data_IF_639272829535
#
_entry.id   IF_639272829535
#
_cell.length_a   1.000
_cell.length_b   1.000
_cell.length_c   1.000
_cell.angle_alpha   90.00
_cell.angle_beta   90.00
_cell.angle_gamma   90.00
#
_symmetry.space_group_name_H-M   'P 1'
#
loop_
_entity.id
_entity.type
_entity.pdbx_description
1 polymer ?
#
# COMPACT_ATOMS: atom_id res chain seq x y z
N UNK A 1 15.35 6.49 14.79
CA UNK A 1 13.58 5.90 15.62
C UNK A 1 13.74 5.15 16.37
N UNK A 2 15.18 4.11 16.39
CA UNK A 2 14.78 3.37 17.92
C UNK A 2 14.95 3.94 18.74
N UNK A 3 15.79 5.17 18.99
CA UNK A 3 16.50 5.77 19.89
C UNK A 3 14.84 6.75 20.90
N UNK A 4 14.27 7.64 19.90
CA UNK A 4 13.42 8.16 19.85
C UNK A 4 12.03 7.15 20.61
N UNK A 5 11.52 6.07 20.07
CA UNK A 5 10.91 5.07 20.54
C UNK A 5 11.34 4.91 21.89
N UNK A 6 12.63 4.71 22.60
CA UNK A 6 13.24 4.11 23.79
C UNK A 6 12.78 5.38 24.46
N UNK A 7 13.32 6.45 23.96
CA UNK A 7 12.88 7.63 25.06
C UNK A 7 11.25 8.00 25.38
N UNK A 8 10.42 7.94 24.33
CA UNK A 8 9.39 8.06 24.36
C UNK A 8 8.38 6.96 25.16
N UNK A 9 8.92 5.67 25.16
CA UNK A 9 8.64 4.51 26.12
C UNK A 9 8.91 5.18 28.03
N UNK A 10 9.76 5.44 28.12
CA UNK A 10 10.50 5.74 28.99
C UNK A 10 9.83 6.77 29.94
N UNK A 11 9.31 8.09 28.99
CA UNK A 11 8.31 8.76 28.86
C UNK A 11 6.98 8.48 29.70
N UNK A 12 6.86 7.43 28.50
CA UNK A 12 5.46 6.82 28.97
C UNK A 12 4.82 6.42 30.07
N UNK A 13 6.05 5.41 30.55
CA UNK A 13 6.38 4.51 31.68
C UNK A 13 6.14 5.67 32.94
N UNK A 14 6.86 6.69 33.00
CA UNK A 14 7.22 7.91 34.00
C UNK A 14 5.52 8.47 34.41
N UNK A 15 4.85 8.93 32.93
CA UNK A 15 3.64 9.26 33.16
C UNK A 15 2.44 8.12 33.32
N UNK A 16 2.73 7.33 33.75
CA UNK A 16 1.57 6.18 33.38
C UNK A 16 0.77 6.02 32.56
N UNK A 17 1.27 6.39 31.21
CA UNK A 17 0.42 6.31 29.90
C UNK A 17 0.71 5.05 29.52
N UNK A 18 1.40 4.04 29.82
CA UNK A 18 1.31 3.01 28.97
C UNK A 18 -0.13 1.98 28.41
N UNK A 19 -0.74 1.80 27.58
CA UNK A 19 -1.36 0.95 27.21
C UNK A 19 -0.68 -0.22 26.24
N UNK A 20 -0.75 -1.69 27.08
CA UNK A 20 -1.18 -2.82 26.70
C UNK A 20 -2.01 -3.34 25.49
N UNK A 21 -2.28 -4.00 24.49
CA UNK A 21 -2.88 -4.44 24.07
C UNK A 21 -2.67 -6.45 24.05
N UNK A 22 -3.05 -7.07 24.91
CA UNK A 22 -3.02 -8.42 24.73
C UNK A 22 -3.70 -9.14 23.45
N UNK A 23 -3.65 -10.04 22.60
CA UNK A 23 -3.83 -10.12 21.06
C UNK A 23 -3.83 -11.80 22.03
N UNK A 24 -4.59 -12.50 21.18
CA UNK A 24 -5.19 -14.01 21.48
C UNK A 24 -5.57 -15.00 20.49
N UNK A 25 -5.71 -15.94 20.55
CA UNK A 25 -6.33 -16.79 19.52
C UNK A 25 -6.52 -18.07 19.88
N UNK A 26 -6.80 -19.07 18.95
CA UNK A 26 -6.96 -20.79 19.48
C UNK A 26 -6.11 -20.82 18.83
N UNK A 27 -4.81 -21.05 17.77
CA UNK A 27 -3.72 -21.18 17.13
C UNK A 27 -2.55 -20.28 17.80
N UNK A 28 -0.95 -20.67 17.13
CA UNK A 28 -0.22 -19.33 17.02
C UNK A 28 -0.52 -18.79 15.88
N UNK A 29 -0.58 -19.36 14.93
CA UNK A 29 -0.88 -18.65 13.55
C UNK A 29 -2.31 -17.51 13.84
N UNK A 30 -2.86 -18.12 13.97
CA UNK A 30 -4.30 -17.30 14.33
C UNK A 30 -3.76 -15.93 14.88
N UNK A 31 -3.29 -16.25 16.42
CA UNK A 31 -2.71 -15.19 16.92
C UNK A 31 -1.49 -14.09 16.46
N UNK A 32 -0.57 -14.42 15.32
CA UNK A 32 0.16 -13.87 14.65
C UNK A 32 -0.54 -13.01 13.46
N UNK A 33 -1.33 -13.56 13.06
CA UNK A 33 -2.54 -12.67 12.46
C UNK A 33 -3.06 -11.60 13.00
N UNK A 34 -3.60 -12.07 13.94
CA UNK A 34 -4.55 -11.03 14.56
C UNK A 34 -3.46 -9.78 15.41
N UNK A 35 -2.30 -10.25 15.44
CA UNK A 35 -1.30 -9.37 16.42
C UNK A 35 -1.22 -8.27 15.25
N UNK A 36 -1.02 -8.97 13.89
CA UNK A 36 -0.69 -8.23 12.43
C UNK A 36 -1.49 -6.99 12.76
N UNK A 37 -2.66 -7.44 12.31
CA UNK A 37 -3.90 -6.43 12.11
C UNK A 37 -4.26 -5.46 13.32
N UNK A 38 -3.84 -5.98 14.38
CA UNK A 38 -3.68 -5.23 15.89
C UNK A 38 -3.02 -3.62 15.25
N UNK A 39 -1.20 -3.90 14.80
CA UNK A 39 -0.41 -3.53 14.81
C UNK A 39 -0.73 -2.50 13.92
N UNK A 40 -1.19 -2.98 12.70
CA UNK A 40 -1.30 -2.22 11.22
C UNK A 40 -2.56 -1.35 12.05
N UNK A 41 -3.55 -1.85 12.60
CA UNK A 41 -4.76 -0.70 13.13
C UNK A 41 -3.82 0.55 14.33
N UNK A 42 -3.35 -0.06 14.90
CA UNK A 42 -2.42 0.88 15.74
C UNK A 42 -1.52 1.91 15.08
N UNK A 43 -0.90 1.61 14.32
CA UNK A 43 -0.21 2.43 13.29
C UNK A 43 -1.16 3.14 12.47
N UNK A 44 -2.55 2.94 11.87
CA UNK A 44 -3.16 3.90 11.19
C UNK A 44 -3.55 5.05 11.77
N UNK A 45 -3.85 4.59 12.91
CA UNK A 45 -4.88 5.40 13.65
C UNK A 45 -3.80 6.64 14.41
N UNK A 46 -2.56 6.46 14.57
CA UNK A 46 -1.19 6.98 14.88
C UNK A 46 -1.16 7.98 13.69
N UNK A 47 -1.41 7.86 12.46
CA UNK A 47 -1.16 8.68 10.99
C UNK A 47 -2.23 9.02 10.89
N UNK A 48 -3.20 8.50 10.98
CA UNK A 48 -4.48 9.57 11.11
C UNK A 48 -4.74 11.15 11.91
N UNK A 49 -4.09 10.52 13.71
CA UNK A 49 -3.96 11.92 14.23
C UNK A 49 -3.11 12.83 13.85
N UNK A 50 -2.02 12.27 12.90
CA UNK A 50 -1.14 13.63 12.57
C UNK A 50 -1.33 14.34 11.31
N UNK A 51 -1.69 14.06 10.50
CA UNK A 51 -2.12 13.93 8.80
C UNK A 51 -3.47 14.32 8.42
N UNK A 52 -4.48 13.92 9.88
CA UNK A 52 -5.76 13.36 9.07
C UNK A 52 -6.38 12.69 8.48
N UNK A 53 -7.89 12.38 8.39
CA UNK A 53 -7.97 11.41 7.19
C UNK A 53 -9.09 11.58 6.00
N UNK A 54 -9.14 10.79 5.21
CA UNK A 54 -9.20 11.20 3.87
C UNK A 54 -10.48 10.15 3.39
N UNK A 55 -11.27 10.36 2.16
CA UNK A 55 -12.36 9.30 1.78
C UNK A 55 -11.33 7.80 1.63
N UNK A 56 -11.67 6.37 1.73
CA UNK A 56 -11.09 5.59 1.54
C UNK A 56 -11.04 5.03 0.15
N UNK A 57 -10.61 3.75 -0.32
CA UNK A 57 -11.20 3.28 -1.61
C UNK A 57 -10.45 3.82 -2.68
N UNK A 58 -9.32 4.54 -2.68
CA UNK A 58 -8.64 5.17 -3.45
C UNK A 58 -9.52 6.39 -4.24
N UNK A 59 -10.24 6.40 -3.56
CA UNK A 59 -11.12 7.76 -4.16
C UNK A 59 -10.02 9.27 -3.94
N UNK A 60 -9.80 9.17 -2.63
CA UNK A 60 -8.92 10.79 -2.20
C UNK A 60 -7.71 11.34 -3.52
N UNK A 61 -7.11 9.48 -4.38
CA UNK A 61 -6.11 9.80 -4.83
C UNK A 61 -6.66 10.15 -6.26
N UNK A 62 -8.17 9.73 -6.76
CA UNK A 62 -8.83 9.92 -7.74
C UNK A 62 -8.97 11.19 -8.16
N UNK A 63 -9.13 12.26 -6.58
CA UNK A 63 -9.94 13.41 -6.80
C UNK A 63 -8.64 14.39 -6.87
N UNK A 64 -7.36 13.75 -5.87
CA UNK A 64 -6.26 14.68 -6.53
C UNK A 64 -5.74 14.88 -8.08
N UNK A 65 -6.20 14.04 -8.90
CA UNK A 65 -5.69 14.01 -10.49
C UNK A 65 -6.68 15.16 -10.75
N UNK A 66 -7.08 15.97 -10.12
CA UNK A 66 -7.62 17.47 -10.75
C UNK A 66 -6.23 18.21 -10.45
N UNK A 67 -5.77 18.02 -9.43
CA UNK A 67 -4.64 18.75 -9.27
C UNK A 67 -3.46 18.82 -10.50
N UNK A 68 -3.44 17.59 -10.77
CA UNK A 68 -2.16 17.39 -12.48
C UNK A 68 -2.77 18.50 -13.50
N UNK A 69 -3.93 19.08 -13.61
CA UNK A 69 -4.45 19.80 -14.93
C UNK A 69 -3.99 21.26 -15.09
N UNK A 70 -3.05 21.93 -13.64
CA UNK A 70 -2.49 22.70 -13.68
C UNK A 70 -1.29 22.85 -13.47
N UNK A 71 -0.63 21.29 -13.58
CA UNK A 71 1.01 21.41 -13.78
C UNK A 71 1.73 21.93 -14.97
N UNK A 72 1.87 22.84 -15.05
CA UNK A 72 2.90 23.39 -16.12
C UNK A 72 4.31 22.51 -16.51
N UNK A 73 4.29 22.36 -18.21
CA UNK A 73 5.01 21.30 -18.27
C UNK A 73 6.12 22.31 -19.59
N UNK A 74 7.30 21.89 -19.71
CA UNK A 74 8.23 22.81 -20.80
C UNK A 74 8.39 22.14 -22.30
N UNK A 75 7.70 20.73 -22.24
CA UNK A 75 8.05 19.61 -23.32
C UNK A 75 6.82 18.81 -23.22
N UNK A 76 6.61 18.17 -24.41
CA UNK A 76 5.76 17.00 -24.86
C UNK A 76 5.70 15.76 -23.73
N UNK A 77 7.53 15.53 -23.44
CA UNK A 77 7.66 14.36 -22.44
C UNK A 77 7.21 14.18 -21.20
N UNK A 78 7.60 15.31 -20.65
CA UNK A 78 7.06 16.09 -19.15
C UNK A 78 5.50 15.88 -19.37
N UNK A 79 4.52 16.31 -20.26
CA UNK A 79 3.19 15.73 -20.27
C UNK A 79 2.78 14.18 -20.76
N UNK A 80 3.85 13.73 -21.23
CA UNK A 80 3.39 12.05 -20.71
C UNK A 80 3.72 11.79 -19.19
N UNK A 81 4.67 12.08 -18.82
CA UNK A 81 5.12 12.03 -17.37
C UNK A 81 3.64 11.92 -16.24
N UNK A 82 3.40 13.34 -16.79
CA UNK A 82 1.79 13.59 -15.76
C UNK A 82 0.99 13.02 -16.01
N UNK A 83 0.26 12.62 -17.38
CA UNK A 83 -0.44 11.71 -17.86
C UNK A 83 -0.12 10.23 -17.40
N UNK A 84 1.36 9.58 -17.14
CA UNK A 84 1.22 8.28 -16.36
C UNK A 84 1.03 8.56 -15.04
N UNK A 85 1.28 9.59 -14.33
CA UNK A 85 1.03 9.97 -12.99
C UNK A 85 -1.07 9.78 -12.91
N UNK A 86 -1.27 10.53 -13.65
CA UNK A 86 -2.67 10.77 -13.70
C UNK A 86 -3.74 9.23 -14.26
N UNK A 87 -3.02 8.37 -14.83
CA UNK A 87 -3.61 6.66 -15.43
C UNK A 87 -2.99 6.21 -14.14
N UNK A 88 -2.23 6.37 -13.27
CA UNK A 88 -1.56 5.45 -12.23
C UNK A 88 -2.42 5.90 -10.61
N UNK A 89 -2.98 7.05 -10.40
CA UNK A 89 -3.64 7.15 -9.29
C UNK A 89 -5.56 6.77 -9.13
N UNK A 90 -5.73 5.72 -10.74
CA UNK A 90 -6.87 4.77 -10.49
C UNK A 90 -6.16 3.92 -10.43
N UNK A 91 -5.46 2.57 -10.34
CA UNK A 91 -4.86 1.82 -10.27
C UNK A 91 -5.39 1.42 -8.88
N UNK A 92 -5.58 1.86 -7.45
CA UNK A 92 -6.19 1.59 -6.52
C UNK A 92 -7.49 0.99 -6.37
N UNK A 93 -8.37 2.22 -7.26
CA UNK A 93 -9.72 1.72 -7.05
C UNK A 93 -9.83 0.72 -7.71
N UNK A 94 -9.29 0.98 -9.50
CA UNK A 94 -9.74 -0.50 -10.37
C UNK A 94 -9.05 -1.79 -9.51
N UNK A 95 -8.37 -1.64 -8.83
CA UNK A 95 -7.75 -3.03 -8.01
C UNK A 95 -8.16 -3.72 -6.63
N UNK A 96 -8.96 -2.61 -6.40
CA UNK A 96 -10.06 -2.81 -5.09
C UNK A 96 -11.86 -3.28 -6.23
N UNK A 97 -12.25 -2.47 -7.07
CA UNK A 97 -13.22 -3.17 -7.57
C UNK A 97 -12.73 -4.74 -8.25
N UNK A 98 -12.03 -4.86 -9.24
CA UNK A 98 -11.60 -5.73 -9.58
C UNK A 98 -11.77 -7.09 -8.11
N UNK A 99 -10.89 -6.74 -7.26
CA UNK A 99 -10.81 -7.52 -6.12
C UNK A 99 -12.34 -8.39 -5.91
N UNK A 100 -13.24 -7.50 -5.31
CA UNK A 100 -14.17 -7.61 -5.16
C UNK A 100 -15.12 -7.98 -6.17
N UNK A 101 -14.81 -8.20 -7.27
CA UNK A 101 -15.70 -8.85 -8.60
C UNK A 101 -16.94 -7.95 -9.19
N UNK A 102 -16.26 -6.68 -9.07
CA UNK A 102 -16.91 -5.21 -9.78
C UNK A 102 -16.40 -5.00 -10.78
N UNK A 103 -16.67 -4.04 -12.04
CA UNK A 103 -15.82 -4.02 -13.03
C UNK A 103 -14.99 -2.64 -12.92
N UNK A 104 -14.32 -2.79 -12.48
CA UNK A 104 -13.24 -1.39 -12.26
C UNK A 104 -13.41 -0.36 -13.10
N UNK A 105 -13.79 -0.32 -14.63
CA UNK A 105 -13.93 0.96 -15.65
C UNK A 105 -15.76 1.19 -15.00
N UNK A 106 -16.60 0.51 -14.78
CA UNK A 106 -17.91 1.28 -15.06
C UNK A 106 -17.60 1.78 -13.10
N UNK A 107 -17.11 1.34 -12.45
CA UNK A 107 -16.96 2.51 -11.12
C UNK A 107 -16.35 3.53 -11.27
N UNK A 108 -15.14 3.51 -11.69
CA UNK A 108 -14.00 4.63 -12.19
C UNK A 108 -15.35 5.72 -13.21
N UNK A 109 -15.80 5.40 -13.64
CA UNK A 109 -16.87 5.97 -14.77
C UNK A 109 -17.90 6.72 -14.16
N UNK A 110 -18.80 6.08 -13.03
CA UNK A 110 -19.40 6.56 -12.27
C UNK A 110 -18.69 7.40 -10.99
N UNK A 111 -17.59 7.09 -10.57
CA UNK A 111 -17.02 7.94 -9.40
C UNK A 111 -16.66 9.25 -10.38
N UNK A 112 -16.72 9.35 -11.47
CA UNK A 112 -16.07 10.88 -12.12
C UNK A 112 -17.32 11.65 -12.34
N UNK A 113 -18.54 10.78 -11.99
CA UNK A 113 -19.32 11.98 -12.72
C UNK A 113 -19.58 12.91 -11.38
N UNK A 114 -19.23 12.76 -10.38
CA UNK A 114 -19.50 13.84 -9.71
C UNK A 114 -18.31 14.34 -8.60
N UNK A 115 -18.24 15.16 -8.52
CA UNK A 115 -16.68 16.07 -8.13
C UNK A 115 -16.91 16.19 -6.43
N UNK A 116 -17.91 15.33 -5.86
CA UNK A 116 -18.04 15.68 -4.49
C UNK A 116 -16.89 14.46 -3.67
N UNK A 117 -16.05 15.19 -2.65
CA UNK A 117 -14.77 14.72 -2.51
C UNK A 117 -14.79 13.41 -1.45
N UNK A 118 -16.41 13.57 -0.90
CA UNK A 118 -16.88 12.20 0.06
C UNK A 118 -17.10 11.46 -0.23
N UNK A 119 -17.80 11.43 -1.99
CA UNK A 119 -18.67 10.11 -2.56
C UNK A 119 -17.45 9.31 -3.35
N UNK A 120 -17.90 8.12 -2.84
CA UNK A 120 -17.04 7.45 -3.30
C UNK A 120 -18.12 5.83 -3.43
N UNK A 121 -17.37 4.66 -3.64
CA UNK A 121 -17.91 3.02 -3.76
C UNK A 121 -17.17 2.28 -2.76
N UNK A 122 -18.16 1.85 -1.95
CA UNK A 122 -17.86 0.78 -0.96
C UNK A 122 -17.72 -0.17 -1.08
N UNK A 123 -16.64 -0.70 -1.88
CA UNK A 123 -16.41 -2.30 -1.98
C UNK A 123 -16.93 -3.37 -1.37
N UNK A 124 -17.11 -2.88 0.54
CA UNK A 124 -17.71 -4.56 1.08
C UNK A 124 -19.18 -4.35 0.77
N UNK A 125 -19.51 -3.27 0.78
CA UNK A 125 -21.28 -2.80 0.39
C UNK A 125 -22.11 -2.85 -0.93
N UNK A 126 -21.09 -2.53 -1.63
CA UNK A 126 -21.07 -2.81 -3.42
C UNK A 126 -22.34 -1.68 -3.48
N UNK A 127 -22.30 -0.29 -2.41
CA UNK A 127 -22.75 1.03 -2.46
C UNK A 127 -22.33 2.08 -3.03
N UNK A 128 -22.48 2.76 -3.65
CA UNK A 128 -21.95 4.32 -3.81
C UNK A 128 -22.77 5.51 -2.65
N UNK A 129 -22.03 6.31 -2.30
CA UNK A 129 -22.36 7.17 -0.85
C UNK A 129 -21.67 7.85 -0.40
N UNK A 130 -21.50 8.59 0.64
CA UNK A 130 -20.13 9.29 1.47
C UNK A 130 -19.47 8.38 2.15
N UNK A 131 -18.52 8.40 1.68
CA UNK A 131 -17.67 7.01 2.16
C UNK A 131 -17.23 7.50 3.85
N UNK A 132 -17.09 8.48 4.33
CA UNK A 132 -17.45 9.01 5.56
C UNK A 132 -17.77 8.66 6.33
N UNK A 133 -19.27 8.78 6.45
CA UNK A 133 -20.81 8.26 6.79
C UNK A 133 -20.39 6.76 6.70
N UNK A 134 -19.79 5.72 5.89
CA UNK A 134 -19.64 4.80 5.94
C UNK A 134 -18.51 4.19 6.43
N UNK A 135 -17.81 4.97 7.21
CA UNK A 135 -16.63 4.78 7.82
C UNK A 135 -15.17 3.95 6.82
N UNK A 136 -15.54 4.30 5.68
CA UNK A 136 -14.22 3.70 4.80
C UNK A 136 -13.58 5.17 4.49
N UNK A 137 -12.57 4.92 5.43
CA UNK A 137 -11.43 6.36 5.44
C UNK A 137 -10.24 5.84 5.66
N UNK A 138 -9.18 6.70 5.23
CA UNK A 138 -7.55 6.26 5.08
C UNK A 138 -6.95 7.27 5.64
N UNK A 139 -5.91 6.98 6.40
CA UNK A 139 -4.87 8.43 6.93
C UNK A 139 -4.51 8.83 5.62
N UNK A 140 -4.19 10.76 5.74
CA UNK A 140 -4.18 11.41 5.04
C UNK A 140 -2.59 10.86 4.46
N UNK A 141 -1.53 10.59 5.30
CA UNK A 141 0.16 10.65 5.63
C UNK A 141 -0.24 9.06 4.48
N UNK A 142 -0.88 8.29 4.91
CA UNK A 142 -0.40 6.90 4.52
C UNK A 142 -1.00 7.24 2.68
N UNK A 143 -1.91 7.87 2.40
CA UNK A 143 -2.22 7.94 1.00
C UNK A 143 -1.06 8.79 0.38
N UNK A 144 -1.12 10.02 1.03
CA UNK A 144 0.69 10.72 0.48
C UNK A 144 1.92 9.91 0.31
N UNK A 145 2.25 9.05 1.31
CA UNK A 145 3.47 8.28 1.45
C UNK A 145 3.66 7.10 0.49
N UNK A 146 2.41 6.48 0.61
CA UNK A 146 2.28 5.48 -0.92
C UNK A 146 2.68 6.45 -2.47
N UNK A 147 2.23 7.03 -2.59
CA UNK A 147 2.08 8.21 -3.75
C UNK A 147 3.71 8.09 -3.97
N UNK A 148 4.03 9.06 -2.98
CA UNK A 148 5.94 9.33 -3.08
C UNK A 148 6.50 8.43 -3.14
N UNK A 149 5.89 7.16 -2.62
CA UNK A 149 7.31 5.96 -2.65
C UNK A 149 7.58 5.29 -4.27
N UNK A 150 6.12 4.97 -4.21
CA UNK A 150 6.06 4.11 -5.85
C UNK A 150 6.46 5.63 -6.42
N UNK A 151 6.15 6.40 -6.96
CA UNK A 151 6.91 7.26 -7.85
C UNK A 151 8.21 7.74 -7.93
N UNK A 152 8.88 7.44 -6.32
CA UNK A 152 10.43 7.53 -6.37
C UNK A 152 10.78 6.27 -7.47
N UNK A 153 10.29 4.94 -6.89
CA UNK A 153 10.76 4.16 -7.28
C UNK A 153 10.96 4.31 -8.53
N UNK A 154 9.41 4.64 -9.20
CA UNK A 154 9.25 4.48 -10.82
C UNK A 154 10.07 4.94 -11.32
N UNK A 155 10.48 6.67 -10.78
CA UNK A 155 11.46 7.42 -11.58
C UNK A 155 12.45 6.77 -11.75
N UNK A 156 13.06 5.98 -10.89
CA UNK A 156 14.40 5.68 -10.92
C UNK A 156 14.33 4.60 -12.39
N UNK A 157 13.29 3.71 -11.58
CA UNK A 157 13.39 2.53 -12.88
C UNK A 157 13.09 2.89 -14.79
N UNK A 158 12.55 4.29 -14.60
CA UNK A 158 12.25 4.28 -16.10
C UNK A 158 13.46 5.22 -16.67
N UNK A 159 13.73 5.57 -15.62
CA UNK A 159 15.58 6.14 -16.04
C UNK A 159 16.38 4.93 -16.08
N UNK A 160 16.78 3.81 -16.16
CA UNK A 160 17.59 2.57 -15.74
C UNK A 160 17.99 1.79 -17.10
N UNK A 161 19.03 2.41 -17.87
CA UNK A 161 19.29 1.99 -19.08
C UNK A 161 20.37 0.24 -19.32
N UNK A 162 20.82 0.26 -17.92
CA UNK A 162 21.84 -0.46 -17.56
C UNK A 162 21.49 -1.53 -16.21
N UNK A 163 21.66 -2.80 -16.08
CA UNK A 163 21.84 -3.56 -14.99
C UNK A 163 22.70 -4.60 -14.95
N UNK A 164 23.39 -4.28 -13.83
CA UNK A 164 24.12 -5.48 -14.02
C UNK A 164 24.41 -6.54 -12.92
N UNK A 165 23.99 -7.49 -13.40
CA UNK A 165 23.64 -8.85 -12.52
C UNK A 165 24.91 -9.90 -12.55
N UNK A 166 24.09 -10.57 -10.88
CA UNK A 166 25.24 -11.67 -11.02
C UNK A 166 24.82 -13.13 -11.31
N UNK A 167 25.97 -13.72 -12.53
CA UNK A 167 25.53 -14.24 -12.96
C UNK A 167 24.68 -15.61 -12.45
N UNK A 168 23.59 -16.35 -12.86
CA UNK A 168 22.62 -17.50 -12.34
C UNK A 168 23.79 -18.18 -11.83
N UNK A 169 24.23 -19.39 -10.24
CA UNK A 169 25.03 -20.21 -9.73
C UNK A 169 24.61 -21.45 -11.36
N UNK A 170 25.03 -22.00 -11.72
CA UNK A 170 25.26 -23.26 -12.31
C UNK A 170 25.33 -24.27 -10.80
N UNK A 171 23.52 -24.88 -10.08
CA UNK A 171 23.96 -25.98 -9.58
C UNK A 171 24.78 -26.92 -9.42
N UNK A 172 25.84 -27.34 -8.90
CA UNK A 172 26.35 -28.21 -9.52
C UNK A 172 25.33 -29.79 -8.92
N UNK A 173 25.49 -30.12 -10.22
CA UNK A 173 25.03 -31.33 -10.01
C UNK A 173 25.76 -32.22 -8.82
N UNK A 174 24.92 -32.74 -7.90
CA UNK A 174 25.32 -33.08 -7.16
C UNK A 174 26.28 -34.48 -7.30
N UNK A 175 27.69 -34.75 -6.90
CA UNK A 175 28.57 -35.65 -7.44
C UNK A 175 27.84 -36.70 -7.17
N UNK A 176 27.92 -37.16 -8.79
CA UNK A 176 26.92 -39.19 -8.74
C UNK A 176 27.61 -39.37 -7.55
N UNK A 177 26.88 -40.03 -6.65
CA UNK A 177 27.29 -41.25 -5.90
C UNK A 177 28.15 -42.58 -6.84
N UNK A 178 29.35 -42.79 -6.36
CA UNK A 178 29.92 -43.87 -7.52
C UNK A 178 29.16 -44.92 -7.03
N UNK A 179 28.39 -45.35 -8.30
CA UNK A 179 27.81 -46.56 -8.29
C UNK A 179 29.00 -47.42 -8.61
N UNK A 180 28.92 -48.67 -7.59
CA UNK A 180 29.57 -49.77 -8.43
C UNK A 180 31.29 -50.23 -8.07
N UNK A 181 31.11 -51.51 -6.91
CA UNK A 181 31.95 -52.27 -6.76
C UNK A 181 31.64 -53.00 -5.37
N UNK A 182 30.59 -54.36 -5.64
CA UNK A 182 30.77 -55.49 -4.56
C UNK A 182 31.67 -55.49 -3.81
N UNK A 183 31.44 -56.50 -2.55
CA UNK A 183 31.53 -57.65 -1.97
C UNK A 183 30.93 -58.46 -1.71
N UNK A 184 30.68 -60.13 -2.21
CA UNK A 184 29.48 -61.11 -1.33
C UNK A 184 30.31 -61.36 0.10
N UNK A 185 29.24 -61.63 0.80
CA UNK A 185 29.20 -62.54 1.81
C UNK A 185 27.94 -61.87 2.70
#
# INVERSE_FOLDING_TARGET
DYDREKLQERLAKLAGGVAVIRVGGSTEIEVKERKDRVDDAMHATRAAVEEGILPGGGVALLRAAKALDNVAVDNPDQKTGVDIVRRAIEAPVRQIAENSGAEGSIILGKLRETTDFGYGWNAQTNEFGDLYGQGVIDPAKVVRTALQGAASVAGLLVTTEAMVAEKPKKEAAAPAMPGGGGMDF
#
